data_IF_253536416851
#
_entry.id   IF_253536416851
#
_cell.length_a   1.000
_cell.length_b   1.000
_cell.length_c   1.000
_cell.angle_alpha   90.00
_cell.angle_beta   90.00
_cell.angle_gamma   90.00
#
_symmetry.space_group_name_H-M   'P 1'
#
loop_
_entity.id
_entity.type
_entity.pdbx_description
1 polymer ?
#
# COMPACT_ATOMS: atom_id res chain seq x y z
N UNK A 1 9.92 11.78 -9.24
CA UNK A 1 9.14 10.51 -8.81
C UNK A 1 9.65 9.77 -9.92
N UNK A 2 9.23 8.41 -9.69
CA UNK A 2 9.58 7.55 -10.72
C UNK A 2 8.55 6.35 -10.46
N UNK A 3 7.64 6.10 -11.68
CA UNK A 3 6.34 5.15 -11.22
C UNK A 3 6.26 3.85 -12.39
N UNK A 4 6.45 2.58 -11.49
CA UNK A 4 6.17 1.73 -12.16
C UNK A 4 4.67 1.03 -12.22
N UNK A 5 3.95 0.30 -12.79
CA UNK A 5 2.87 -0.08 -13.12
C UNK A 5 3.25 -1.62 -13.51
N UNK A 6 2.46 -2.45 -12.70
CA UNK A 6 2.68 -3.88 -13.02
C UNK A 6 1.64 -5.12 -12.83
N UNK A 7 0.66 -5.22 -13.71
CA UNK A 7 -0.52 -6.40 -13.93
C UNK A 7 0.20 -7.72 -13.53
N UNK A 8 -0.98 -7.85 -12.18
CA UNK A 8 -0.40 -9.17 -11.33
C UNK A 8 -1.45 -9.85 -11.03
N UNK A 9 -1.48 -11.48 -10.98
CA UNK A 9 -2.07 -11.51 -9.43
C UNK A 9 -2.16 -11.66 -7.79
N UNK A 10 -2.63 -10.75 -7.03
CA UNK A 10 -2.05 -11.06 -5.98
C UNK A 10 -2.83 -11.85 -4.82
N UNK A 11 -1.96 -12.45 -3.88
CA UNK A 11 -2.52 -13.02 -3.22
C UNK A 11 -2.33 -12.32 -1.72
N UNK A 12 -3.28 -12.11 -1.46
CA UNK A 12 -3.31 -11.16 0.21
C UNK A 12 -3.58 -11.88 1.36
N UNK A 13 -2.76 -11.84 2.17
CA UNK A 13 -2.68 -12.15 3.47
C UNK A 13 -3.38 -11.76 4.77
N UNK A 14 -4.44 -11.95 5.22
CA UNK A 14 -4.86 -11.37 6.28
C UNK A 14 -4.94 -11.79 7.67
N UNK A 15 -3.90 -11.36 8.60
CA UNK A 15 -3.55 -10.94 9.99
C UNK A 15 -4.80 -11.48 10.65
N UNK A 16 -4.78 -12.63 11.49
CA UNK A 16 -5.78 -12.62 12.46
C UNK A 16 -4.87 -12.85 14.16
N UNK A 17 -5.51 -12.07 15.57
CA UNK A 17 -5.33 -11.80 16.80
C UNK A 17 -5.34 -13.46 17.23
N UNK A 18 -5.60 -14.37 16.77
CA UNK A 18 -5.62 -15.92 16.76
C UNK A 18 -4.44 -16.68 16.17
N UNK A 19 -3.87 -17.44 17.05
CA UNK A 19 -2.68 -18.57 17.15
C UNK A 19 -3.32 -19.52 15.79
N UNK A 20 -2.30 -19.65 14.85
CA UNK A 20 -2.94 -20.07 13.64
C UNK A 20 -1.71 -21.54 13.83
N UNK A 21 -2.44 -22.71 14.01
CA UNK A 21 -1.71 -23.59 14.35
C UNK A 21 -1.80 -24.86 13.45
N UNK A 22 -2.26 -24.51 12.01
CA UNK A 22 -2.39 -25.40 10.90
C UNK A 22 -1.64 -24.77 9.97
N UNK A 23 -1.57 -25.45 8.69
CA UNK A 23 -0.97 -24.85 7.10
C UNK A 23 -2.57 -24.70 6.43
N UNK A 24 -3.81 -25.65 6.94
CA UNK A 24 -4.89 -25.38 6.65
C UNK A 24 -5.37 -23.97 6.84
N UNK A 25 -5.12 -23.59 7.67
CA UNK A 25 -5.92 -22.58 8.35
C UNK A 25 -5.32 -21.23 7.71
N UNK A 26 -4.11 -21.49 7.52
CA UNK A 26 -3.31 -20.10 6.41
C UNK A 26 -3.67 -20.30 5.30
N UNK A 27 -4.35 -21.05 4.48
CA UNK A 27 -4.74 -20.82 3.01
C UNK A 27 -6.15 -20.42 3.40
N UNK A 28 -6.56 -20.50 4.26
CA UNK A 28 -8.10 -19.41 4.40
C UNK A 28 -8.10 -18.02 4.53
N UNK A 29 -6.69 -18.04 5.17
CA UNK A 29 -6.41 -16.11 5.30
C UNK A 29 -6.09 -15.76 3.96
N UNK A 30 -5.97 -16.90 2.89
CA UNK A 30 -5.40 -15.93 2.08
C UNK A 30 -6.35 -15.98 0.86
N UNK A 31 -6.34 -14.89 0.13
CA UNK A 31 -7.46 -14.18 -0.87
C UNK A 31 -6.86 -13.75 -1.91
N UNK A 32 -7.14 -14.66 -3.09
CA UNK A 32 -6.59 -14.29 -4.55
C UNK A 32 -7.57 -13.35 -5.38
N UNK A 33 -6.94 -12.02 -5.46
CA UNK A 33 -7.48 -11.19 -6.59
C UNK A 33 -6.32 -11.31 -8.00
N UNK A 34 -7.75 -11.11 -9.17
CA UNK A 34 -7.47 -10.74 -10.20
C UNK A 34 -7.42 -9.62 -10.87
N UNK A 35 -6.40 -9.18 -12.19
CA UNK A 35 -6.52 -7.68 -12.34
C UNK A 35 -5.92 -6.71 -11.71
N UNK A 36 -5.49 -6.95 -10.79
CA UNK A 36 -4.74 -5.82 -9.73
C UNK A 36 -3.48 -5.41 -10.57
N UNK A 37 -3.58 -3.85 -10.78
CA UNK A 37 -2.35 -2.98 -11.14
C UNK A 37 -1.68 -2.38 -9.51
N UNK A 38 -0.39 -2.58 -9.69
CA UNK A 38 0.25 -2.22 -8.43
C UNK A 38 1.23 -0.75 -9.08
N UNK A 39 1.02 0.23 -8.31
CA UNK A 39 1.87 1.32 -8.64
C UNK A 39 3.20 1.20 -7.66
N UNK A 40 4.38 1.35 -8.25
CA UNK A 40 5.35 1.65 -6.97
C UNK A 40 5.94 2.94 -7.37
N UNK A 41 5.98 3.84 -6.33
CA UNK A 41 6.65 4.77 -6.28
C UNK A 41 7.48 5.89 -5.60
N UNK A 42 9.10 5.87 -6.66
CA UNK A 42 9.92 6.34 -5.54
C UNK A 42 10.53 7.64 -5.70
N UNK A 43 10.90 8.46 -4.47
CA UNK A 43 11.04 9.71 -4.92
C UNK A 43 12.80 9.73 -5.09
N UNK A 44 12.85 9.91 -6.50
CA UNK A 44 14.24 10.17 -7.38
C UNK A 44 14.98 11.44 -6.82
N UNK A 45 16.07 10.70 -5.99
CA UNK A 45 17.24 11.69 -4.98
C UNK A 45 17.39 11.57 -3.91
N UNK A 46 15.98 11.03 -3.12
CA UNK A 46 15.94 11.34 -1.76
C UNK A 46 17.17 10.42 -0.95
N UNK A 47 17.88 9.05 -1.34
CA UNK A 47 18.68 8.54 -0.50
C UNK A 47 19.78 9.60 -0.20
N UNK A 48 19.51 10.88 -1.24
CA UNK A 48 21.28 11.59 -1.38
C UNK A 48 20.84 12.40 -0.18
N UNK A 49 19.66 13.56 -0.41
CA UNK A 49 18.96 13.99 -0.10
C UNK A 49 18.81 14.09 1.87
N UNK A 50 18.16 12.60 2.40
CA UNK A 50 18.22 11.67 3.30
C UNK A 50 19.37 11.79 4.30
N UNK A 51 20.48 12.32 3.43
CA UNK A 51 21.85 12.09 3.81
C UNK A 51 22.49 13.50 4.62
N UNK A 52 21.52 14.50 3.79
CA UNK A 52 22.48 15.91 4.49
C UNK A 52 21.44 16.74 5.07
N UNK A 53 20.02 16.32 5.30
CA UNK A 53 19.39 16.64 6.10
C UNK A 53 19.06 16.23 7.29
N UNK A 54 18.42 16.88 8.39
CA UNK A 54 18.10 16.28 10.05
C UNK A 54 17.27 15.11 9.58
N UNK A 55 17.12 14.52 10.41
CA UNK A 55 16.33 13.13 10.58
C UNK A 55 14.51 13.80 10.60
N UNK A 56 14.47 14.25 11.32
CA UNK A 56 13.21 15.22 11.80
C UNK A 56 12.81 15.94 10.81
N UNK A 57 13.55 16.52 10.16
CA UNK A 57 12.74 16.97 8.89
C UNK A 57 12.41 16.14 7.74
N UNK A 58 13.17 15.19 7.64
CA UNK A 58 13.03 13.85 6.45
C UNK A 58 11.21 13.25 6.90
N UNK A 59 11.77 13.07 8.02
CA UNK A 59 10.48 12.23 8.69
C UNK A 59 8.69 13.32 8.50
N UNK A 60 9.12 15.03 8.97
CA UNK A 60 8.41 15.60 8.54
C UNK A 60 7.73 15.72 6.79
N UNK A 61 8.89 15.41 6.13
CA UNK A 61 8.60 15.73 4.40
C UNK A 61 7.95 14.74 4.55
N UNK A 62 8.38 13.47 4.58
CA UNK A 62 7.60 12.25 4.40
C UNK A 62 6.22 12.04 4.68
N UNK A 63 6.00 12.43 6.18
CA UNK A 63 4.31 12.38 6.32
C UNK A 63 3.51 13.22 5.63
N UNK A 64 3.88 14.62 5.22
CA UNK A 64 3.28 15.08 4.72
C UNK A 64 3.04 15.07 3.17
N UNK A 65 3.80 14.56 2.36
CA UNK A 65 4.07 14.19 0.72
C UNK A 65 2.86 12.53 1.07
N UNK A 66 3.25 11.77 1.95
CA UNK A 66 2.30 10.53 2.30
C UNK A 66 0.73 11.20 2.64
N UNK A 67 0.59 11.80 3.38
CA UNK A 67 -0.79 12.20 3.64
C UNK A 67 -1.76 12.79 2.64
N UNK A 68 -0.65 13.33 1.81
CA UNK A 68 -1.52 13.92 0.03
C UNK A 68 -1.64 12.34 -0.74
N UNK A 69 -0.46 11.82 -0.44
CA UNK A 69 -1.10 10.33 -2.11
C UNK A 69 -2.07 9.09 -0.84
N UNK A 70 -2.30 9.70 0.51
CA UNK A 70 -3.34 9.05 1.86
C UNK A 70 -4.85 9.43 0.82
N UNK A 71 -4.81 10.74 0.44
CA UNK A 71 -5.76 11.17 0.51
C UNK A 71 -6.02 11.24 -1.16
N UNK A 72 -5.23 11.06 -2.29
CA UNK A 72 -5.08 10.48 -3.43
C UNK A 72 -5.77 9.40 -3.73
N UNK A 73 -5.42 8.18 -2.67
CA UNK A 73 -6.33 6.86 -2.42
C UNK A 73 -7.09 6.60 -2.50
N UNK A 74 -7.60 7.35 -1.29
CA UNK A 74 -8.95 7.49 -0.71
C UNK A 74 -10.26 8.15 -1.92
N UNK A 75 -9.60 9.31 -2.66
CA UNK A 75 -10.49 9.49 -3.72
C UNK A 75 -10.19 9.09 -5.08
N UNK A 76 -9.74 8.07 -5.42
CA UNK A 76 -9.47 7.23 -6.29
C UNK A 76 -9.70 5.93 -6.14
N UNK A 77 -10.40 5.16 -4.79
CA UNK A 77 -10.63 4.09 -4.12
C UNK A 77 -9.48 3.09 -4.44
N UNK A 78 -8.58 3.51 -4.32
CA UNK A 78 -7.40 2.85 -4.19
C UNK A 78 -6.61 2.32 -3.37
N UNK A 79 -6.18 0.81 -2.94
CA UNK A 79 -5.61 0.68 -1.68
C UNK A 79 -4.08 1.05 -1.64
N UNK A 80 -3.93 1.75 -0.22
CA UNK A 80 -2.63 1.51 0.14
C UNK A 80 -1.82 0.31 0.47
N UNK A 81 -1.04 -0.45 0.14
CA UNK A 81 -0.21 -1.19 0.95
C UNK A 81 0.51 -0.97 1.40
N UNK A 82 1.62 -0.55 1.29
CA UNK A 82 2.77 -0.46 2.37
C UNK A 82 3.89 0.92 2.10
N UNK A 83 4.40 1.14 2.71
CA UNK A 83 5.63 1.82 2.54
C UNK A 83 6.94 1.61 2.96
N UNK A 84 7.92 1.55 2.21
CA UNK A 84 9.11 1.00 2.17
C UNK A 84 10.78 2.50 2.11
N UNK A 85 10.33 3.16 3.37
CA UNK A 85 11.36 4.28 3.27
C UNK A 85 10.64 5.25 2.51
N UNK A 86 11.19 5.58 1.06
CA UNK A 86 10.59 7.06 0.37
C UNK A 86 10.03 6.39 -0.94
N UNK A 87 9.88 4.59 -0.93
CA UNK A 87 9.07 4.13 -1.84
C UNK A 87 7.67 4.55 -1.41
N UNK A 88 6.42 4.19 -2.25
CA UNK A 88 5.07 4.30 -1.85
C UNK A 88 4.40 3.58 -2.65
N UNK A 89 3.85 2.39 -2.28
CA UNK A 89 3.07 1.24 -3.05
C UNK A 89 1.58 1.01 -2.62
N UNK A 90 0.89 1.23 -3.94
CA UNK A 90 -0.37 1.01 -4.16
C UNK A 90 -0.70 0.24 -5.03
N UNK A 91 -2.24 -0.54 -4.61
CA UNK A 91 -2.64 -1.27 -5.54
C UNK A 91 -4.38 -0.66 -5.87
N UNK A 92 -4.21 -0.71 -7.65
CA UNK A 92 -5.77 -0.83 -7.70
C UNK A 92 -6.45 -2.03 -8.08
N UNK A 93 -7.82 -1.99 -8.08
CA UNK A 93 -8.76 -3.00 -8.52
C UNK A 93 -8.90 -4.45 -7.74
N UNK A 94 -8.21 -3.89 -5.89
CA UNK A 94 -8.48 -4.60 -4.81
C UNK A 94 -9.80 -4.19 -4.18
N UNK A 95 -10.08 -3.25 -4.05
CA UNK A 95 -11.34 -2.77 -3.27
C UNK A 95 -12.76 -3.08 -3.76
N UNK A 96 -13.63 -3.92 -3.61
CA UNK A 96 -14.64 -3.97 -4.09
C UNK A 96 -15.59 -2.82 -3.71
N UNK A 97 -15.90 -1.86 -4.00
CA UNK A 97 -16.41 -0.32 -4.16
C UNK A 97 -18.12 -1.10 -3.90
N UNK A 98 -18.59 -2.13 -4.36
CA UNK A 98 -19.92 -2.21 -4.73
C UNK A 98 -20.52 -2.90 -2.75
N UNK A 99 -19.60 -2.74 -1.90
CA UNK A 99 -19.52 -3.24 -0.62
C UNK A 99 -19.80 -2.36 0.92
N UNK A 100 -19.68 -0.99 -0.02
CA UNK A 100 -19.93 0.44 0.93
C UNK A 100 -21.65 1.21 0.86
N UNK A 101 -22.59 0.60 0.02
CA UNK A 101 -23.76 0.62 0.72
C UNK A 101 -24.50 -0.36 1.67
N UNK A 102 -23.87 -1.39 2.47
CA UNK A 102 -24.29 -2.04 3.76
C UNK A 102 -23.81 -1.53 5.57
N UNK A 103 -23.96 -0.01 5.35
CA UNK A 103 -24.22 0.82 6.32
C UNK A 103 -25.55 1.37 6.53
N UNK A 104 -26.78 1.24 7.06
CA UNK A 104 -28.15 2.04 7.65
C UNK A 104 -27.16 2.46 8.97
#
# INVERSE_FOLDING_TARGET
>A
MEALLADLSVVEYLSTNKAVNAPEQMAQLARQHKDVTLLFMDIVGFTAMSKEVAPEAVMVFLNTLFAHFDALCDKHGVMKVETAGDCYIVAGGILDLSRSTDRE
#
